data_IF_493087448057
#
_entry.id   IF_493087448057
#
_cell.length_a   1.000
_cell.length_b   1.000
_cell.length_c   1.000
_cell.angle_alpha   90.00
_cell.angle_beta   90.00
_cell.angle_gamma   90.00
#
_symmetry.space_group_name_H-M   'P 1'
#
loop_
_entity.id
_entity.type
_entity.pdbx_description
1 polymer ?
#
# COMPACT_ATOMS: atom_id res chain seq x y z
N UNK A 1 -3.28 -31.91 8.18
CA UNK A 1 -2.77 -31.71 6.13
C UNK A 1 -3.94 -30.58 6.14
N UNK A 2 -3.98 -29.42 6.12
CA UNK A 2 -3.65 -28.27 5.30
C UNK A 2 -4.44 -28.06 4.14
N UNK A 3 -5.13 -26.70 4.88
CA UNK A 3 -6.19 -26.02 3.94
C UNK A 3 -5.67 -24.10 4.05
N UNK A 4 -4.38 -23.99 3.48
CA UNK A 4 -3.56 -22.52 3.72
C UNK A 4 -3.45 -22.25 1.91
N UNK A 5 -4.37 -22.29 1.04
CA UNK A 5 -4.00 -22.28 -0.54
C UNK A 5 -4.98 -21.08 -1.03
N UNK A 6 -5.93 -20.26 0.24
CA UNK A 6 -6.52 -19.35 -0.84
C UNK A 6 -7.09 -18.03 -0.53
N UNK A 7 -6.22 -17.83 0.43
CA UNK A 7 -6.35 -16.01 0.51
C UNK A 7 -5.32 -15.29 -0.27
N UNK A 8 -4.27 -15.71 -1.17
CA UNK A 8 -3.67 -14.88 -1.99
C UNK A 8 -3.93 -15.11 -3.56
N UNK A 9 -5.46 -15.44 -3.79
CA UNK A 9 -5.75 -15.45 -5.19
C UNK A 9 -7.07 -14.53 -5.23
N UNK A 10 -7.47 -14.32 -3.96
CA UNK A 10 -9.04 -13.46 -3.42
C UNK A 10 -8.97 -12.01 -3.27
N UNK A 11 -7.13 -11.38 -3.44
CA UNK A 11 -7.16 -10.16 -3.22
C UNK A 11 -6.78 -9.76 -4.69
N UNK A 12 -5.87 -10.32 -5.54
CA UNK A 12 -5.73 -10.20 -6.50
C UNK A 12 -7.16 -10.25 -7.70
N UNK A 13 -7.98 -11.36 -7.71
CA UNK A 13 -9.25 -10.99 -8.49
C UNK A 13 -10.07 -9.81 -8.32
N UNK A 14 -10.03 -9.15 -6.69
CA UNK A 14 -10.67 -7.69 -6.80
C UNK A 14 -9.90 -6.60 -7.52
N UNK A 15 -8.73 -7.03 -7.99
CA UNK A 15 -7.46 -5.92 -8.24
C UNK A 15 -7.44 -6.33 -9.82
N UNK A 16 -7.67 -7.71 -10.55
CA UNK A 16 -6.94 -8.27 -11.83
C UNK A 16 -7.97 -7.24 -12.78
N UNK A 17 -7.29 -6.10 -13.04
CA UNK A 17 -7.25 -5.73 -14.34
C UNK A 17 -6.43 -4.66 -14.33
N UNK A 18 -5.49 -4.09 -13.34
CA UNK A 18 -4.29 -3.23 -13.46
C UNK A 18 -3.39 -3.17 -14.45
N UNK A 19 -3.92 -2.66 -15.43
CA UNK A 19 -2.21 -2.56 -16.52
C UNK A 19 -1.38 -1.11 -15.71
N UNK A 20 -0.25 -1.64 -15.32
CA UNK A 20 0.81 -0.74 -15.07
C UNK A 20 0.70 0.12 -15.96
N UNK A 21 0.57 1.84 -15.30
CA UNK A 21 0.88 2.77 -16.40
C UNK A 21 2.26 3.19 -16.56
N UNK A 22 2.59 2.59 -17.88
CA UNK A 22 4.03 3.38 -18.23
C UNK A 22 4.12 4.59 -18.15
N UNK A 23 5.04 5.45 -17.58
CA UNK A 23 5.19 7.02 -17.34
C UNK A 23 5.37 7.37 -18.95
N UNK A 24 4.76 6.91 -20.02
CA UNK A 24 5.36 7.68 -21.32
C UNK A 24 4.15 8.33 -21.64
N UNK A 25 3.05 8.39 -21.34
CA UNK A 25 1.85 8.75 -22.03
C UNK A 25 0.93 10.07 -21.19
N UNK A 26 2.13 10.32 -20.34
CA UNK A 26 1.93 12.25 -19.86
C UNK A 26 2.04 12.81 -20.27
N UNK A 27 2.54 13.57 -21.42
CA UNK A 27 3.26 13.96 -22.36
C UNK A 27 3.50 14.23 -23.53
N UNK A 28 2.58 14.07 -24.77
CA UNK A 28 2.36 15.00 -25.85
C UNK A 28 1.11 14.82 -26.32
N UNK A 29 0.35 16.21 -26.01
CA UNK A 29 -0.61 16.67 -26.80
C UNK A 29 -0.08 17.55 -27.81
N UNK A 30 0.47 17.53 -28.61
CA UNK A 30 0.86 18.10 -29.71
C UNK A 30 0.90 17.54 -31.22
N UNK A 31 0.03 18.32 -31.71
CA UNK A 31 -0.22 18.08 -33.00
C UNK A 31 1.05 17.83 -34.13
N UNK A 32 0.83 16.72 -35.01
CA UNK A 32 1.33 16.72 -36.08
C UNK A 32 1.26 15.56 -36.83
N UNK A 33 1.55 15.66 -38.23
CA UNK A 33 0.99 15.06 -39.02
C UNK A 33 1.30 13.74 -39.82
N UNK A 34 0.31 13.03 -40.71
CA UNK A 34 0.69 11.88 -41.78
C UNK A 34 1.96 11.45 -41.73
N UNK A 35 1.85 10.00 -42.01
CA UNK A 35 3.42 9.14 -42.99
C UNK A 35 2.97 7.48 -42.76
N UNK A 36 2.54 7.07 -44.06
CA UNK A 36 2.63 5.85 -44.55
C UNK A 36 3.22 4.66 -43.43
N UNK A 37 2.94 3.59 -44.07
CA UNK A 37 2.93 2.03 -43.71
C UNK A 37 4.90 1.32 -43.38
N UNK A 38 4.48 0.07 -42.79
CA UNK A 38 4.86 -0.76 -43.61
C UNK A 38 4.48 -2.61 -42.29
N UNK A 39 5.28 -3.16 -42.94
CA UNK A 39 4.82 -5.04 -42.84
C UNK A 39 5.29 -5.34 -41.37
N UNK A 40 4.42 -6.50 -41.20
CA UNK A 40 4.51 -7.07 -39.55
C UNK A 40 5.88 -7.71 -39.87
N UNK A 41 5.33 -8.39 -38.08
CA UNK A 41 6.48 -9.23 -37.30
C UNK A 41 5.09 -10.29 -36.46
N UNK A 42 4.51 -11.55 -36.51
CA UNK A 42 4.06 -11.36 -35.52
C UNK A 42 4.86 -12.27 -34.25
N UNK A 43 5.12 -11.67 -33.59
CA UNK A 43 5.43 -12.16 -31.98
C UNK A 43 4.61 -12.82 -31.00
N UNK A 44 4.91 -14.24 -31.01
CA UNK A 44 4.62 -15.35 -30.51
C UNK A 44 5.16 -14.82 -28.79
N UNK A 45 3.18 -14.53 -28.04
CA UNK A 45 3.54 -14.57 -26.58
C UNK A 45 3.60 -15.97 -26.01
N UNK A 46 4.85 -16.25 -25.65
CA UNK A 46 4.73 -17.37 -24.69
C UNK A 46 5.41 -17.11 -23.57
N UNK A 47 5.10 -16.09 -22.90
CA UNK A 47 6.25 -15.94 -21.61
C UNK A 47 5.09 -16.85 -20.60
N UNK A 48 5.13 -17.68 -20.45
CA UNK A 48 4.98 -18.78 -18.69
C UNK A 48 6.19 -17.92 -18.15
N UNK A 49 5.65 -16.91 -17.03
CA UNK A 49 6.45 -16.66 -16.15
C UNK A 49 6.52 -17.52 -14.89
N UNK A 50 7.65 -18.25 -15.10
CA UNK A 50 7.54 -19.15 -14.07
C UNK A 50 7.95 -18.73 -12.47
N UNK A 51 6.79 -18.41 -11.90
CA UNK A 51 7.54 -17.78 -10.53
C UNK A 51 8.28 -18.35 -9.57
N UNK A 52 9.70 -17.95 -9.62
CA UNK A 52 9.94 -18.95 -8.36
C UNK A 52 9.50 -18.49 -7.09
N UNK A 53 9.73 -19.51 -6.31
CA UNK A 53 9.16 -18.91 -4.92
C UNK A 53 10.11 -18.16 -4.32
N UNK A 54 9.09 -17.25 -3.82
CA UNK A 54 9.72 -16.05 -3.21
C UNK A 54 10.48 -17.04 -1.67
N UNK A 55 11.69 -16.81 -1.27
CA UNK A 55 12.51 -17.49 -0.39
C UNK A 55 12.25 -16.60 1.18
N UNK A 56 11.69 -17.56 1.59
CA UNK A 56 10.84 -17.60 3.06
C UNK A 56 12.10 -16.77 3.61
N UNK A 57 11.68 -16.03 4.63
CA UNK A 57 12.48 -15.02 5.65
C UNK A 57 12.87 -16.45 6.51
N UNK A 58 14.00 -16.73 7.25
CA UNK A 58 14.59 -17.20 8.22
C UNK A 58 14.07 -16.51 9.31
N UNK A 59 13.94 -17.03 10.76
CA UNK A 59 13.13 -16.27 12.09
C UNK A 59 14.42 -15.25 12.40
N UNK A 60 16.20 -15.26 12.08
CA UNK A 60 16.76 -14.39 12.18
C UNK A 60 16.94 -13.19 11.99
N UNK A 61 16.72 -13.12 10.19
CA UNK A 61 16.18 -11.89 9.78
C UNK A 61 15.08 -11.02 10.06
N UNK A 62 14.13 -11.96 9.59
CA UNK A 62 13.10 -11.84 10.35
C UNK A 62 12.94 -10.49 12.02
N UNK A 63 13.93 -11.32 12.95
CA UNK A 63 14.46 -10.55 14.03
C UNK A 63 15.06 -9.05 13.91
N UNK A 64 15.97 -9.31 12.84
CA UNK A 64 16.80 -8.10 12.58
C UNK A 64 15.80 -7.06 11.55
N UNK A 65 15.03 -7.28 11.11
CA UNK A 65 13.87 -6.44 10.21
C UNK A 65 13.06 -5.61 11.32
N UNK A 66 12.12 -6.76 12.59
CA UNK A 66 11.46 -6.14 13.49
C UNK A 66 12.30 -5.13 14.22
N UNK A 67 13.82 -5.79 14.62
CA UNK A 67 15.02 -4.84 14.98
C UNK A 67 15.14 -3.31 14.50
N UNK A 68 15.32 -3.63 13.26
CA UNK A 68 14.75 -2.03 12.34
C UNK A 68 13.95 -1.48 12.07
N UNK A 69 12.72 -1.67 12.46
CA UNK A 69 11.52 -1.07 12.93
C UNK A 69 11.74 -0.40 14.45
N UNK A 70 11.60 -0.90 15.45
CA UNK A 70 11.94 -0.92 16.55
C UNK A 70 13.03 0.39 16.49
N UNK A 71 13.92 0.19 16.45
CA UNK A 71 15.26 1.60 16.08
C UNK A 71 14.79 2.50 15.10
N UNK A 72 13.91 2.71 14.57
CA UNK A 72 13.35 3.42 13.76
C UNK A 72 11.53 4.53 14.47
N UNK A 73 11.30 3.75 15.37
CA UNK A 73 10.16 3.95 16.43
C UNK A 73 11.33 4.79 17.45
N UNK A 74 11.88 4.34 18.29
CA UNK A 74 12.96 5.43 18.69
C UNK A 74 13.41 6.40 18.45
N UNK A 75 14.19 6.36 16.87
CA UNK A 75 14.70 7.95 16.47
C UNK A 75 13.29 8.55 16.29
N UNK A 76 12.23 8.08 16.10
CA UNK A 76 11.35 9.02 15.36
C UNK A 76 10.36 9.89 16.63
N UNK A 77 10.40 8.90 17.50
CA UNK A 77 9.46 9.59 18.87
C UNK A 77 10.04 10.03 19.90
N UNK A 78 11.57 9.05 19.73
CA UNK A 78 12.11 9.60 21.36
C UNK A 78 13.15 10.82 21.19
N UNK A 79 14.02 10.54 19.64
CA UNK A 79 15.17 11.49 19.42
C UNK A 79 14.72 12.36 19.09
N UNK A 80 14.10 12.73 17.59
CA UNK A 80 14.00 13.17 16.95
C UNK A 80 12.65 14.00 16.70
N UNK A 81 11.77 13.29 17.43
CA UNK A 81 10.31 14.05 17.73
C UNK A 81 9.14 14.27 16.87
N UNK A 82 9.58 13.66 15.51
CA UNK A 82 8.77 13.83 14.50
C UNK A 82 7.82 13.66 14.27
N UNK A 83 6.63 12.46 14.96
CA UNK A 83 5.61 11.90 15.76
C UNK A 83 5.71 11.39 16.92
N UNK A 84 4.90 10.41 16.98
CA UNK A 84 4.81 9.26 17.54
C UNK A 84 5.40 8.47 17.46
N UNK A 85 6.06 7.13 18.55
CA UNK A 85 7.10 6.31 18.35
C UNK A 85 6.93 4.97 17.50
N UNK A 86 6.42 5.41 15.99
CA UNK A 86 6.50 4.07 15.44
C UNK A 86 7.28 4.10 14.39
N UNK A 87 7.47 2.83 13.99
CA UNK A 87 8.52 2.88 12.63
C UNK A 87 8.38 1.58 11.86
N UNK A 88 8.57 1.62 11.21
CA UNK A 88 8.23 0.14 9.71
C UNK A 88 9.29 -0.18 8.46
N UNK A 89 9.42 -0.83 8.74
CA UNK A 89 10.40 -1.73 7.18
C UNK A 89 9.69 -2.75 6.51
N UNK A 90 9.63 -2.00 4.93
CA UNK A 90 9.09 -3.13 3.63
C UNK A 90 10.25 -3.89 3.00
N UNK A 91 10.27 -5.24 2.99
CA UNK A 91 10.89 -6.47 2.71
C UNK A 91 10.35 -7.00 1.82
N UNK A 92 10.97 -7.45 0.55
CA UNK A 92 11.05 -8.28 -0.60
C UNK A 92 12.46 -9.00 -0.64
N UNK A 93 12.33 -10.35 -0.87
CA UNK A 93 12.79 -11.15 -1.32
C UNK A 93 14.47 -10.97 -0.38
N UNK A 94 14.29 -10.55 1.02
CA UNK A 94 15.34 -10.91 2.04
C UNK A 94 16.04 -9.18 1.76
N UNK A 95 15.44 -8.46 1.36
CA UNK A 95 15.96 -7.33 0.60
C UNK A 95 14.61 -5.70 1.68
N UNK A 96 15.31 -4.69 2.23
CA UNK A 96 14.53 -3.71 2.01
C UNK A 96 14.38 -2.64 1.06
N UNK A 97 12.90 -2.74 0.35
CA UNK A 97 12.48 -1.80 -0.23
C UNK A 97 12.98 0.05 0.02
N UNK A 98 12.10 -0.25 1.44
CA UNK A 98 12.29 1.13 2.22
C UNK A 98 11.87 0.88 3.65
N UNK A 99 12.26 2.02 4.48
CA UNK A 99 12.48 1.93 6.00
C UNK A 99 12.11 3.47 6.41
N UNK A 100 10.88 3.76 7.39
CA UNK A 100 10.81 4.85 7.60
C UNK A 100 10.79 4.81 8.95
N UNK A 101 10.50 5.65 10.26
CA UNK A 101 9.45 6.34 11.10
C UNK A 101 8.44 6.99 10.84
N UNK A 102 7.86 7.58 11.67
CA UNK A 102 6.65 8.37 11.59
C UNK A 102 7.09 9.99 11.68
N UNK A 103 6.53 10.57 11.08
CA UNK A 103 6.39 12.55 10.73
C UNK A 103 5.41 12.81 10.82
N UNK A 104 4.38 12.58 11.06
CA UNK A 104 2.97 13.46 11.69
C UNK A 104 3.49 15.11 12.16
N UNK A 105 4.03 15.46 12.76
CA UNK A 105 4.26 16.62 13.44
C UNK A 105 5.05 17.26 12.59
N UNK A 106 6.31 16.65 12.49
CA UNK A 106 7.24 16.92 11.11
C UNK A 106 6.85 17.76 9.79
N UNK A 107 5.76 16.78 9.37
CA UNK A 107 5.40 17.31 7.92
C UNK A 107 3.96 17.67 8.03
N UNK A 108 3.25 17.99 9.16
CA UNK A 108 2.01 18.37 9.42
C UNK A 108 1.25 17.81 8.82
N UNK A 109 1.40 16.45 8.47
CA UNK A 109 0.71 15.39 7.62
C UNK A 109 -0.23 14.36 8.60
N UNK A 110 -1.71 13.90 9.19
CA UNK A 110 -2.07 13.13 10.04
C UNK A 110 -2.02 11.89 9.50
N UNK A 111 -1.72 12.09 7.98
CA UNK A 111 -1.07 9.96 7.12
C UNK A 111 0.10 9.95 7.25
N UNK A 112 0.60 11.08 7.92
CA UNK A 112 2.51 10.11 7.91
C UNK A 112 2.67 9.55 8.85
N UNK A 113 2.20 8.15 8.97
CA UNK A 113 2.29 7.32 9.77
C UNK A 113 3.87 6.61 9.55
N UNK A 114 4.13 5.85 10.03
CA UNK A 114 5.40 4.76 10.03
C UNK A 114 5.24 4.23 8.86
N UNK A 115 4.21 3.37 8.75
CA UNK A 115 3.52 2.30 7.65
C UNK A 115 3.77 2.65 6.32
N UNK A 116 2.70 4.19 6.59
CA UNK A 116 2.36 4.85 5.31
C UNK A 116 3.53 5.46 4.47
N UNK A 117 4.05 6.21 5.42
CA UNK A 117 5.92 6.62 4.83
C UNK A 117 6.67 5.37 4.26
N UNK A 118 7.08 4.16 4.79
CA UNK A 118 6.88 3.08 4.36
C UNK A 118 6.69 2.82 3.30
N UNK A 119 5.53 2.50 3.08
CA UNK A 119 4.74 2.31 1.63
C UNK A 119 5.10 3.36 0.40
N UNK A 120 4.70 4.42 0.90
CA UNK A 120 4.76 5.51 -0.13
C UNK A 120 6.42 5.13 -0.67
N UNK A 121 7.45 5.52 0.22
CA UNK A 121 8.71 5.09 -0.27
C UNK A 121 9.05 3.84 -1.05
N UNK A 122 8.71 3.00 -0.76
CA UNK A 122 8.89 1.43 -1.31
C UNK A 122 8.00 1.39 -2.85
N UNK A 123 6.80 2.27 -2.86
CA UNK A 123 6.14 2.25 -4.01
C UNK A 123 7.15 3.22 -5.19
N UNK A 124 7.53 4.17 -4.21
CA UNK A 124 8.56 5.50 -5.34
C UNK A 124 9.96 4.21 -5.62
N UNK A 125 10.26 3.46 -4.73
CA UNK A 125 11.29 2.90 -5.45
C UNK A 125 11.60 1.97 -6.12
N UNK A 126 10.23 1.17 -6.07
CA UNK A 126 9.59 -0.05 -6.95
C UNK A 126 9.09 0.80 -8.87
N UNK A 127 9.19 2.18 -8.40
CA UNK A 127 8.68 2.76 -9.72
C UNK A 127 6.64 2.16 -9.80
N UNK A 128 6.19 1.67 -8.84
CA UNK A 128 4.56 1.29 -9.17
C UNK A 128 3.95 0.88 -7.57
N UNK A 129 2.95 1.32 -7.42
CA UNK A 129 2.01 1.28 -6.38
C UNK A 129 1.45 -0.07 -6.02
N UNK A 130 2.47 -0.86 -6.20
CA UNK A 130 2.16 -2.37 -5.95
C UNK A 130 3.56 -3.03 -5.53
N UNK A 131 2.96 -3.41 -4.59
CA UNK A 131 3.91 -3.93 -3.23
C UNK A 131 3.68 -5.60 -3.03
N UNK A 132 3.42 -6.47 -3.74
CA UNK A 132 3.20 -7.56 -3.98
C UNK A 132 4.53 -8.48 -3.61
N UNK A 133 4.01 -9.48 -2.75
CA UNK A 133 5.42 -10.26 -2.50
C UNK A 133 6.23 -9.80 -1.61
N UNK A 134 6.09 -8.52 -0.58
CA UNK A 134 6.31 -7.51 0.16
C UNK A 134 5.75 -8.30 1.37
N UNK A 135 6.76 -8.21 2.52
CA UNK A 135 6.82 -7.89 3.85
C UNK A 135 6.32 -7.05 4.74
N UNK A 136 5.49 -6.41 5.21
CA UNK A 136 5.92 -4.70 6.34
C UNK A 136 5.93 -5.76 7.80
N UNK A 137 7.12 -4.79 8.14
CA UNK A 137 7.46 -4.93 9.86
C UNK A 137 7.35 -3.88 10.36
N UNK A 138 6.35 -3.74 11.58
CA UNK A 138 6.03 -2.46 11.97
C UNK A 138 6.51 -2.48 13.46
N UNK A 139 6.77 -1.43 14.38
CA UNK A 139 7.51 -1.51 15.23
C UNK A 139 5.78 -1.57 16.15
N UNK A 140 4.59 -1.53 15.74
CA UNK A 140 3.08 -1.72 16.18
C UNK A 140 2.01 -2.20 15.31
N UNK A 141 0.87 -2.68 15.63
CA UNK A 141 0.14 -3.23 15.20
C UNK A 141 -0.56 -2.01 14.30
N UNK A 142 -1.00 -2.01 13.52
CA UNK A 142 -1.28 -1.37 11.73
C UNK A 142 -2.39 -0.45 12.52
N UNK A 143 -3.23 0.35 12.54
CA UNK A 143 -4.40 1.36 12.88
C UNK A 143 -4.43 0.81 11.21
N UNK A 144 -6.39 1.39 11.45
CA UNK A 144 -7.14 1.16 10.06
C UNK A 144 -6.53 1.59 8.85
N UNK A 145 -6.51 2.84 8.93
CA UNK A 145 -5.73 3.32 8.34
C UNK A 145 -4.33 2.97 7.39
N UNK A 146 -3.21 2.47 8.17
CA UNK A 146 -2.09 2.28 8.03
C UNK A 146 -2.47 0.32 7.10
N UNK A 147 -3.27 -0.33 7.78
CA UNK A 147 -3.66 -1.19 7.16
C UNK A 147 -4.46 -1.05 5.94
N UNK A 148 -5.19 -0.72 5.91
CA UNK A 148 -5.88 0.06 4.23
C UNK A 148 -5.13 -0.04 3.64
N UNK A 149 -4.13 1.39 3.90
CA UNK A 149 -2.97 1.63 2.83
C UNK A 149 -1.92 0.07 2.55
N UNK A 150 -1.54 -0.58 3.44
CA UNK A 150 -1.16 -2.07 3.09
C UNK A 150 -1.79 -2.63 2.28
N UNK A 151 -2.73 -2.76 2.08
CA UNK A 151 -4.07 -3.40 1.77
C UNK A 151 -4.33 -3.44 0.22
N UNK A 152 -4.23 -1.62 -0.06
CA UNK A 152 -4.30 -1.45 -1.50
C UNK A 152 -2.81 -1.29 -2.29
N UNK A 153 -1.86 -1.25 -1.50
CA UNK A 153 -0.44 -1.10 -2.19
C UNK A 153 -0.03 -3.10 -2.22
N UNK A 154 -1.23 -3.88 -2.17
CA UNK A 154 -0.75 -5.26 -2.02
C UNK A 154 0.19 -6.37 -1.18
N UNK A 155 0.73 -5.26 0.11
CA UNK A 155 1.33 -5.85 1.08
C UNK A 155 0.99 -7.52 1.01
N UNK A 156 1.70 -8.21 0.98
CA UNK A 156 1.25 -9.80 1.58
C UNK A 156 1.36 -9.92 2.77
N UNK A 157 1.82 -9.76 3.22
CA UNK A 157 2.27 -9.83 5.06
C UNK A 157 2.30 -8.91 5.81
N UNK A 158 1.78 -8.64 7.00
CA UNK A 158 2.19 -7.38 8.15
C UNK A 158 2.89 -8.28 9.30
N UNK A 159 3.61 -7.66 9.44
CA UNK A 159 4.36 -8.62 10.69
C UNK A 159 4.65 -7.37 11.91
N UNK A 160 3.60 -7.29 13.05
CA UNK A 160 4.25 -6.13 14.21
C UNK A 160 4.58 -6.43 15.39
N UNK A 161 5.34 -5.65 16.35
CA UNK A 161 5.76 -6.13 17.68
C UNK A 161 4.86 -5.98 18.64
N UNK A 162 4.53 -4.64 18.61
CA UNK A 162 3.47 -4.13 20.04
C UNK A 162 2.14 -4.12 19.30
N UNK A 163 1.32 -4.83 20.43
CA UNK A 163 -0.25 -4.54 19.85
C UNK A 163 -0.66 -3.11 20.48
N UNK A 164 -1.68 -3.03 20.09
CA UNK A 164 -2.62 -2.05 20.38
C UNK A 164 -2.94 -1.80 22.03
N UNK A 165 -3.30 -3.06 22.19
CA UNK A 165 -2.97 -2.84 23.67
C UNK A 165 -2.02 -3.15 24.85
N UNK A 166 -0.94 -2.53 23.93
CA UNK A 166 0.56 -2.47 25.16
C UNK A 166 0.81 -0.62 25.46
N UNK A 167 -0.02 0.28 24.28
CA UNK A 167 -0.40 1.61 24.28
C UNK A 167 -1.06 2.40 24.47
N UNK A 168 -2.12 1.88 25.07
CA UNK A 168 -3.72 1.90 24.58
C UNK A 168 -3.69 3.45 26.02
N UNK A 169 -2.61 3.63 26.90
CA UNK A 169 -3.11 4.92 27.72
C UNK A 169 -2.32 5.76 26.80
N UNK A 170 -1.40 6.11 25.74
CA UNK A 170 -0.77 7.09 25.10
C UNK A 170 -1.62 6.91 23.99
N UNK A 171 -1.86 6.13 23.04
CA UNK A 171 -2.35 6.16 21.54
C UNK A 171 -3.72 5.18 21.48
N UNK A 172 -4.61 5.72 21.18
CA UNK A 172 -6.19 4.21 21.23
C UNK A 172 -6.64 4.33 19.28
N UNK A 173 -5.82 3.65 18.94
CA UNK A 173 -6.39 3.92 17.42
C UNK A 173 -7.04 2.63 17.15
N UNK A 174 -8.06 1.65 18.38
CA UNK A 174 -9.13 1.50 18.26
C UNK A 174 -10.29 2.04 18.18
N UNK A 175 -10.04 2.86 19.02
CA UNK A 175 -11.67 3.81 18.47
C UNK A 175 -11.65 4.31 17.50
N UNK A 176 -10.99 3.77 16.42
CA UNK A 176 -11.08 4.84 14.76
C UNK A 176 -12.11 3.32 14.32
N UNK A 177 -11.33 1.86 14.09
CA UNK A 177 -11.97 0.44 14.39
C UNK A 177 -13.20 0.45 15.01
N UNK A 178 -13.73 0.96 15.75
CA UNK A 178 -14.85 0.91 16.69
C UNK A 178 -16.18 2.19 16.15
N UNK A 179 -16.02 3.11 15.96
CA UNK A 179 -16.19 3.77 14.92
C UNK A 179 -16.96 3.21 14.14
N UNK A 180 -15.69 3.07 13.07
CA UNK A 180 -16.15 2.40 11.16
C UNK A 180 -16.90 1.54 11.66
N UNK A 181 -17.52 0.60 12.83
CA UNK A 181 -18.58 -0.32 12.62
C UNK A 181 -20.26 0.26 13.31
N UNK A 182 -20.03 1.46 13.68
CA UNK A 182 -21.00 2.33 14.16
C UNK A 182 -21.86 2.87 12.84
N UNK A 183 -23.22 2.92 12.26
CA UNK A 183 -24.31 3.41 11.53
C UNK A 183 -23.78 4.44 11.16
N UNK A 184 -23.83 5.23 10.23
CA UNK A 184 -23.61 6.32 9.58
C UNK A 184 -23.36 7.25 10.62
N UNK A 185 -25.14 7.89 11.05
CA UNK A 185 -25.60 8.73 12.05
C UNK A 185 -25.04 8.81 13.31
N UNK A 186 -24.19 7.66 13.42
CA UNK A 186 -24.05 7.29 14.62
C UNK A 186 -22.44 7.56 15.35
N UNK A 187 -21.71 7.60 13.78
CA UNK A 187 -20.10 8.03 13.77
C UNK A 187 -19.48 9.37 14.76
N UNK A 188 -18.54 9.02 15.15
CA UNK A 188 -17.97 10.86 15.36
C UNK A 188 -17.89 11.50 14.62
N UNK A 189 -17.07 11.16 12.80
CA UNK A 189 -17.34 12.37 11.85
C UNK A 189 -18.22 11.60 11.14
N UNK A 190 -19.22 12.88 10.99
CA UNK A 190 -20.49 12.92 10.48
C UNK A 190 -20.40 12.75 8.68
N UNK A 191 -20.86 11.84 8.02
CA UNK A 191 -21.11 11.69 6.74
C UNK A 191 -22.49 12.37 5.97
N UNK A 192 -22.32 12.66 5.10
CA UNK A 192 -24.10 13.00 4.33
C UNK A 192 -23.53 12.64 2.97
N UNK A 193 -24.53 12.46 1.71
CA UNK A 193 -24.41 12.44 0.83
C UNK A 193 -25.21 13.32 -0.10
N UNK A 194 -24.49 13.51 -0.93
CA UNK A 194 -25.01 14.68 -1.90
C UNK A 194 -24.51 14.72 -3.61
N UNK A 195 -25.17 15.21 -4.68
CA UNK A 195 -24.95 15.50 -5.85
C UNK A 195 -24.56 14.08 -6.65
N UNK A 196 -25.50 12.73 -6.09
CA UNK A 196 -25.05 11.53 -6.88
C UNK A 196 -25.25 11.10 -8.18
N UNK A 197 -26.22 12.28 -8.77
CA UNK A 197 -26.32 11.91 -9.90
C UNK A 197 -25.15 12.59 -10.81
N UNK A 198 -24.59 13.86 -10.87
CA UNK A 198 -23.45 14.10 -11.26
C UNK A 198 -22.29 13.19 -10.70
N UNK A 199 -21.94 12.99 -10.23
CA UNK A 199 -20.76 11.80 -9.87
C UNK A 199 -20.95 10.49 -10.29
N UNK A 200 -22.36 9.88 -10.85
CA UNK A 200 -22.53 8.86 -11.33
C UNK A 200 -22.13 9.19 -12.96
N UNK A 201 -22.36 10.26 -13.29
CA UNK A 201 -22.21 10.54 -14.93
C UNK A 201 -20.45 10.64 -15.04
N UNK A 202 -19.59 11.12 -14.10
CA UNK A 202 -18.31 10.68 -14.04
C UNK A 202 -18.01 9.46 -13.98
N UNK A 203 -18.92 8.62 -13.27
CA UNK A 203 -18.45 6.98 -13.48
C UNK A 203 -19.04 6.67 -14.90
N UNK A 204 -20.33 6.91 -15.27
CA UNK A 204 -20.23 6.26 -16.98
C UNK A 204 -19.19 6.97 -18.15
N UNK A 205 -18.50 7.92 -17.74
CA UNK A 205 -17.53 8.43 -18.71
C UNK A 205 -16.52 7.37 -18.10
N UNK A 206 -16.15 7.00 -16.67
CA UNK A 206 -14.73 6.37 -16.02
C UNK A 206 -15.07 4.74 -16.91
N UNK A 207 -16.28 4.37 -17.40
CA UNK A 207 -16.85 2.83 -17.32
C UNK A 207 -16.10 2.77 -18.87
N UNK A 208 -16.50 3.87 -19.66
CA UNK A 208 -16.86 4.27 -21.40
C UNK A 208 -15.24 3.99 -21.49
N UNK A 209 -14.35 4.69 -20.46
CA UNK A 209 -13.09 4.75 -21.31
C UNK A 209 -11.89 3.30 -21.38
N UNK A 210 -11.78 2.72 -22.78
CA UNK A 210 -11.00 1.43 -23.02
C UNK A 210 -10.17 2.35 -22.59
N UNK A 211 -9.00 2.87 -21.94
CA UNK A 211 -7.81 2.91 -20.86
C UNK A 211 -7.64 3.17 -19.71
N UNK A 212 -9.10 2.95 -19.21
CA UNK A 212 -9.20 3.12 -17.56
C UNK A 212 -8.34 2.07 -17.20
N UNK A 213 -7.64 3.13 -15.73
CA UNK A 213 -6.60 2.22 -15.19
C UNK A 213 -7.64 1.29 -13.96
N UNK A 214 -6.90 0.26 -13.60
CA UNK A 214 -7.48 -0.57 -12.16
C UNK A 214 -6.33 -0.42 -11.27
N UNK A 215 -6.34 -0.39 -9.73
CA UNK A 215 -5.29 -0.52 -9.17
C UNK A 215 -5.48 -1.16 -7.87
#
# INVERSE_FOLDING_TARGET
MSSSDNITSALDSRFSSARLVERRDFLSGGAAILGAAMVGVSVSSAHAQTTAPTLALTNAQEREFMSQAIKLMRQAGVIDKTGGPFGAVIVRDGKVLAASGNSVLRDNDPSAHAEVNAIRMACKNVGAPNLKGATMFTSCECCPMCYATAYWARVDRIVYAAAWTDYADLFDDSNISDDMKLPYAERSVKISQMMQEDAQKVWQEYRALPTKTRY
#
